data_IF_817621362309
#
_entry.id   IF_817621362309
#
_cell.length_a   1.000
_cell.length_b   1.000
_cell.length_c   1.000
_cell.angle_alpha   90.00
_cell.angle_beta   90.00
_cell.angle_gamma   90.00
#
_symmetry.space_group_name_H-M   'P 1'
#
loop_
_entity.id
_entity.type
_entity.pdbx_description
1 polymer ?
#
# COMPACT_ATOMS: atom_id res chain seq x y z
N UNK A 1 14.36 46.70 36.37
CA UNK A 1 15.47 45.92 35.62
C UNK A 1 14.96 44.88 34.74
N UNK A 2 13.51 44.18 35.41
CA UNK A 2 13.42 43.54 34.55
C UNK A 2 12.22 43.31 33.58
N UNK A 3 11.23 44.62 33.84
CA UNK A 3 10.54 45.08 32.22
C UNK A 3 11.55 45.56 31.29
N UNK A 4 12.50 46.27 31.43
CA UNK A 4 13.99 46.88 30.53
C UNK A 4 14.02 45.69 29.43
N UNK A 5 14.95 44.46 30.63
CA UNK A 5 15.32 43.13 30.20
C UNK A 5 14.11 42.57 28.93
N UNK A 6 13.05 42.68 29.26
CA UNK A 6 11.83 41.86 28.38
C UNK A 6 11.04 42.90 27.51
N UNK A 7 11.42 44.19 27.54
CA UNK A 7 11.41 45.13 26.67
C UNK A 7 12.53 44.94 25.14
N UNK A 8 13.74 44.97 25.64
CA UNK A 8 15.04 44.71 24.84
C UNK A 8 14.57 43.47 24.12
N UNK A 9 14.11 42.14 25.00
CA UNK A 9 14.05 41.15 24.20
C UNK A 9 12.99 41.32 23.18
N UNK A 10 12.07 41.35 23.75
CA UNK A 10 10.50 42.02 22.98
C UNK A 10 11.02 42.56 21.04
N UNK A 11 11.76 43.84 21.53
CA UNK A 11 12.22 44.92 20.45
C UNK A 11 13.27 43.53 19.47
N UNK A 12 14.33 43.22 19.79
CA UNK A 12 15.10 41.85 19.17
C UNK A 12 14.61 41.30 17.97
N UNK A 13 13.72 40.24 18.90
CA UNK A 13 12.33 39.58 18.61
C UNK A 13 11.57 39.83 17.03
N UNK A 14 11.34 41.28 17.50
CA UNK A 14 10.70 41.82 16.61
C UNK A 14 11.35 42.87 15.32
N UNK A 15 12.41 42.41 15.14
CA UNK A 15 13.14 43.06 14.07
C UNK A 15 12.94 42.24 12.94
N UNK A 16 12.82 43.36 11.90
CA UNK A 16 12.32 42.85 10.64
C UNK A 16 13.39 41.77 9.67
N UNK A 17 14.79 41.89 10.34
CA UNK A 17 15.97 41.14 9.46
C UNK A 17 15.10 39.84 10.20
N UNK A 18 14.80 39.68 11.44
CA UNK A 18 14.77 38.24 11.80
C UNK A 18 13.78 37.60 11.27
N UNK A 19 12.29 38.52 11.28
CA UNK A 19 10.94 37.48 10.48
C UNK A 19 11.73 37.02 8.79
N UNK A 20 12.90 37.90 8.24
CA UNK A 20 12.61 37.27 7.08
C UNK A 20 13.61 36.02 7.16
N UNK A 21 14.69 36.01 7.97
CA UNK A 21 15.64 34.82 8.60
C UNK A 21 14.33 33.44 9.16
N UNK A 22 13.64 34.26 10.02
CA UNK A 22 12.42 33.15 10.27
C UNK A 22 11.66 32.09 9.08
N UNK A 23 11.11 33.09 8.31
CA UNK A 23 10.57 33.15 6.89
C UNK A 23 11.60 32.60 5.83
N UNK A 24 12.42 32.41 5.64
CA UNK A 24 13.36 31.28 5.25
C UNK A 24 13.60 29.78 5.38
N UNK A 25 13.64 30.37 7.22
CA UNK A 25 13.92 29.00 7.79
C UNK A 25 12.77 27.68 7.60
N UNK A 26 10.98 28.52 7.49
CA UNK A 26 9.97 27.80 7.77
C UNK A 26 10.03 27.42 6.19
N UNK A 27 10.16 27.76 4.73
CA UNK A 27 10.32 27.55 3.52
C UNK A 27 11.29 26.60 3.82
N UNK A 28 12.38 26.71 4.12
CA UNK A 28 13.34 25.53 4.31
C UNK A 28 12.85 23.92 4.92
N UNK A 29 12.22 24.47 6.31
CA UNK A 29 11.49 23.51 6.75
C UNK A 29 10.06 22.99 6.34
N UNK A 30 9.27 23.73 5.51
CA UNK A 30 8.38 22.97 4.53
C UNK A 30 8.88 22.25 3.42
N UNK A 31 10.20 22.78 2.76
CA UNK A 31 10.48 21.97 1.79
C UNK A 31 11.03 20.34 1.97
N UNK A 32 12.17 20.20 3.50
CA UNK A 32 12.64 19.24 4.45
C UNK A 32 11.59 18.21 4.68
N UNK A 33 10.85 18.84 5.29
CA UNK A 33 9.02 18.26 5.42
C UNK A 33 8.69 17.25 4.04
N UNK A 34 8.54 18.61 2.88
CA UNK A 34 7.78 17.44 1.55
C UNK A 34 8.66 16.37 1.43
N UNK A 35 9.83 16.39 0.98
CA UNK A 35 11.10 16.08 0.80
C UNK A 35 10.85 14.65 1.80
N UNK A 36 10.64 14.61 3.12
CA UNK A 36 10.74 13.38 3.88
C UNK A 36 9.06 12.27 3.68
N UNK A 37 8.14 13.09 3.39
CA UNK A 37 7.00 12.64 3.41
C UNK A 37 6.94 11.96 2.28
N UNK A 38 7.81 12.83 0.81
CA UNK A 38 7.80 11.92 -0.32
C UNK A 38 8.27 10.94 -0.32
N UNK A 39 10.06 10.70 0.52
CA UNK A 39 10.64 9.13 0.48
C UNK A 39 9.95 8.64 1.21
N UNK A 40 9.04 9.04 2.23
CA UNK A 40 8.31 7.87 2.61
C UNK A 40 7.06 7.17 2.05
N UNK A 41 6.30 7.69 1.24
CA UNK A 41 5.69 7.62 0.14
C UNK A 41 5.83 6.58 -0.86
N UNK A 42 6.80 7.59 -1.91
CA UNK A 42 7.55 6.69 -2.68
C UNK A 42 8.16 4.60 -2.34
N UNK A 43 8.50 4.67 -1.00
CA UNK A 43 8.69 3.27 -0.90
C UNK A 43 7.41 2.44 -0.66
N UNK A 44 7.77 1.72 -1.54
CA UNK A 44 6.60 0.48 -2.42
C UNK A 44 6.04 -0.13 -0.77
N UNK A 45 6.55 -0.22 -0.14
CA UNK A 45 5.63 -1.23 1.09
C UNK A 45 5.00 -0.29 1.99
N UNK A 46 4.59 1.42 2.16
CA UNK A 46 4.09 1.96 2.99
C UNK A 46 3.02 1.48 3.13
N UNK A 47 2.00 0.63 1.65
CA UNK A 47 0.54 0.49 2.40
C UNK A 47 0.23 -0.61 3.36
N UNK A 48 1.67 -1.49 3.62
CA UNK A 48 1.84 -2.15 4.47
C UNK A 48 2.22 -1.75 5.98
N UNK A 49 1.75 -0.04 5.95
CA UNK A 49 2.20 -0.06 7.39
C UNK A 49 3.66 0.18 7.57
N UNK A 50 3.54 0.65 9.13
CA UNK A 50 4.89 0.69 9.66
C UNK A 50 4.87 -0.27 10.74
N UNK A 51 4.12 -1.13 10.74
CA UNK A 51 4.93 -2.40 11.57
C UNK A 51 6.06 -3.23 10.35
N UNK A 52 5.45 -3.12 9.17
CA UNK A 52 6.80 -4.20 8.16
C UNK A 52 7.63 -3.87 8.37
N UNK A 53 8.40 -1.96 8.06
CA UNK A 53 9.54 -1.50 8.10
C UNK A 53 10.09 -1.56 9.97
N UNK A 54 9.50 -1.55 11.12
CA UNK A 54 9.67 -1.37 12.35
C UNK A 54 11.09 -2.40 12.92
N UNK A 55 10.79 -4.18 12.10
CA UNK A 55 11.68 -5.08 12.62
C UNK A 55 12.93 -4.48 12.27
N UNK A 56 13.72 -4.82 12.84
CA UNK A 56 15.43 -4.56 12.49
C UNK A 56 16.25 -4.78 11.64
N UNK A 57 15.74 -6.65 11.87
CA UNK A 57 15.98 -7.54 10.40
C UNK A 57 14.88 -8.16 9.45
N UNK A 58 15.46 -8.38 8.04
CA UNK A 58 14.11 -8.82 7.53
C UNK A 58 14.42 -10.18 7.87
N UNK A 59 14.57 -11.23 9.01
CA UNK A 59 13.62 -12.47 8.74
C UNK A 59 13.01 -12.23 10.02
N UNK A 60 13.09 -10.91 10.89
CA UNK A 60 12.18 -10.43 11.70
C UNK A 60 10.59 -10.15 11.21
N UNK A 61 10.65 -9.49 10.01
CA UNK A 61 9.73 -8.77 9.40
C UNK A 61 8.88 -9.52 9.20
N UNK A 62 7.27 -8.60 8.91
CA UNK A 62 6.51 -9.26 8.16
C UNK A 62 6.65 -9.55 6.48
N UNK A 63 7.53 -8.88 6.08
CA UNK A 63 7.83 -9.34 4.89
C UNK A 63 8.76 -10.61 4.60
N UNK A 64 9.18 -11.12 5.63
CA UNK A 64 9.78 -12.36 5.38
C UNK A 64 9.44 -13.74 5.78
N UNK A 65 8.26 -13.50 6.76
CA UNK A 65 6.82 -14.29 6.83
C UNK A 65 5.86 -14.32 5.70
N UNK A 66 5.84 -13.74 5.24
CA UNK A 66 4.92 -13.65 3.78
C UNK A 66 5.66 -14.44 2.92
N UNK A 67 6.80 -14.41 2.66
CA UNK A 67 7.54 -15.10 1.83
C UNK A 67 7.93 -16.44 2.27
N UNK A 68 8.29 -16.91 3.65
CA UNK A 68 8.48 -18.39 4.37
C UNK A 68 7.01 -19.16 4.24
N UNK A 69 6.16 -18.26 4.49
CA UNK A 69 4.53 -18.91 4.10
C UNK A 69 4.08 -19.12 2.63
N UNK A 70 4.76 -18.72 1.76
CA UNK A 70 4.59 -18.64 0.30
C UNK A 70 5.43 -19.69 0.05
N UNK A 71 6.47 -19.77 0.57
CA UNK A 71 8.06 -20.70 0.13
C UNK A 71 7.14 -22.27 0.65
N UNK A 72 6.71 -22.76 1.35
CA UNK A 72 5.78 -23.61 2.58
C UNK A 72 5.05 -24.03 1.54
N UNK A 73 3.97 -23.20 0.90
CA UNK A 73 3.00 -23.71 0.04
C UNK A 73 3.53 -24.04 -0.77
N UNK A 74 4.42 -23.34 -1.65
CA UNK A 74 5.26 -23.85 -2.80
C UNK A 74 6.16 -25.49 -3.04
N UNK A 75 6.36 -25.51 -1.62
CA UNK A 75 6.87 -26.87 -1.38
C UNK A 75 6.27 -27.66 -1.03
N UNK A 76 4.87 -28.00 -0.38
CA UNK A 76 4.21 -28.84 -0.38
C UNK A 76 3.45 -28.96 -2.23
N UNK A 77 2.89 -28.00 -3.04
CA UNK A 77 2.90 -28.09 -4.19
C UNK A 77 3.85 -28.91 -4.80
N UNK A 78 5.05 -28.57 -4.81
CA UNK A 78 5.93 -29.41 -5.17
C UNK A 78 6.38 -31.14 -4.88
N UNK A 79 6.07 -31.06 -3.71
CA UNK A 79 6.26 -32.41 -3.42
C UNK A 79 4.73 -32.95 -3.74
N UNK A 80 3.79 -32.41 -4.16
CA UNK A 80 2.69 -33.10 -4.76
C UNK A 80 2.18 -33.49 -6.54
N UNK A 81 3.52 -32.76 -6.54
CA UNK A 81 3.78 -32.92 -8.25
C UNK A 81 4.90 -33.19 -8.69
N UNK A 82 5.96 -34.12 -8.00
CA UNK A 82 7.32 -34.22 -8.79
C UNK A 82 7.15 -35.53 -9.00
N UNK A 83 6.13 -36.59 -8.34
CA UNK A 83 6.34 -37.79 -8.78
C UNK A 83 5.69 -37.91 -10.88
N UNK A 84 4.40 -36.94 -10.56
CA UNK A 84 3.98 -36.57 -11.61
C UNK A 84 5.16 -36.26 -13.08
N UNK A 85 6.57 -35.44 -12.89
CA UNK A 85 7.02 -34.85 -13.74
C UNK A 85 8.36 -35.28 -13.27
N UNK A 86 9.06 -35.83 -12.39
CA UNK A 86 10.41 -36.24 -12.31
C UNK A 86 10.14 -37.79 -12.91
N UNK A 87 11.26 -38.47 -13.13
CA UNK A 87 11.95 -39.76 -12.91
C UNK A 87 13.65 -39.62 -12.35
N UNK A 88 13.52 -40.68 -11.46
CA UNK A 88 15.07 -40.33 -10.61
C UNK A 88 15.58 -39.16 -10.33
N UNK A 89 14.54 -38.21 -9.81
CA UNK A 89 14.51 -37.33 -9.10
C UNK A 89 14.89 -36.10 -10.18
N UNK A 90 14.87 -36.10 -11.31
CA UNK A 90 14.59 -35.12 -12.18
C UNK A 90 14.01 -34.84 -13.24
N UNK A 91 13.44 -33.68 -13.65
CA UNK A 91 12.44 -33.63 -14.40
C UNK A 91 12.69 -33.95 -15.98
N UNK A 92 11.63 -34.49 -16.31
CA UNK A 92 11.13 -35.66 -17.14
C UNK A 92 10.16 -35.08 -18.46
N UNK A 93 10.88 -34.64 -19.47
CA UNK A 93 10.03 -34.30 -20.99
C UNK A 93 9.43 -35.12 -21.12
N UNK A 94 9.68 -36.97 -21.27
CA UNK A 94 8.98 -38.03 -21.63
C UNK A 94 8.25 -38.82 -20.55
N UNK A 95 8.35 -38.04 -19.45
CA UNK A 95 7.21 -38.60 -18.30
C UNK A 95 5.65 -38.42 -18.84
N UNK A 96 5.35 -39.56 -18.90
CA UNK A 96 3.63 -39.84 -18.65
C UNK A 96 3.19 -38.99 -18.04
N UNK A 97 2.03 -38.41 -18.27
CA UNK A 97 1.67 -37.50 -17.59
C UNK A 97 -0.32 -38.04 -16.78
N UNK A 98 -0.98 -38.00 -18.52
CA UNK A 98 -1.71 -39.11 -18.91
C UNK A 98 -2.61 -39.96 -19.84
N UNK A 99 -3.00 -40.85 -19.26
CA UNK A 99 -3.53 -41.81 -20.66
C UNK A 99 -4.99 -41.76 -21.18
N UNK A 100 -5.48 -41.15 -22.44
CA UNK A 100 -6.70 -41.42 -22.82
C UNK A 100 -6.86 -42.24 -23.56
N UNK A 101 -8.48 -42.80 -22.83
CA UNK A 101 -8.97 -43.65 -23.19
C UNK A 101 -9.79 -43.52 -24.46
N UNK A 102 -9.23 -43.52 -25.91
CA UNK A 102 -9.80 -43.42 -27.13
C UNK A 102 -11.07 -44.20 -27.95
N UNK A 103 -11.26 -45.23 -27.18
CA UNK A 103 -12.25 -46.78 -27.50
C UNK A 103 -11.40 -47.85 -27.73
N UNK A 104 -11.94 -49.26 -27.57
CA UNK A 104 -11.63 -50.31 -27.42
C UNK A 104 -10.38 -50.98 -27.88
N UNK A 105 -9.01 -50.48 -28.17
CA UNK A 105 -7.86 -50.37 -28.64
C UNK A 105 -6.93 -49.02 -28.87
N UNK A 106 -7.31 -48.59 -28.58
CA UNK A 106 -6.42 -46.40 -28.70
C UNK A 106 -6.53 -46.44 -27.35
N UNK A 107 -5.79 -46.38 -26.59
CA UNK A 107 -5.15 -46.02 -25.27
C UNK A 107 -4.19 -45.04 -25.67
N UNK A 108 -3.96 -43.46 -25.45
CA UNK A 108 -2.97 -42.24 -26.18
C UNK A 108 -2.19 -41.98 -25.27
N UNK A 109 -0.65 -42.52 -24.63
CA UNK A 109 -0.47 -41.71 -23.17
C UNK A 109 0.20 -40.23 -23.95
N UNK A 110 -0.12 -39.63 -23.05
CA UNK A 110 0.68 -37.80 -23.17
C UNK A 110 1.72 -37.94 -22.43
N UNK A 111 2.90 -37.88 -22.55
CA UNK A 111 3.80 -36.89 -22.16
C UNK A 111 3.76 -35.87 -21.82
N UNK A 112 4.73 -35.25 -20.57
CA UNK A 112 5.32 -33.86 -21.14
C UNK A 112 4.97 -32.94 -21.98
N UNK A 113 6.41 -33.92 -23.21
CA UNK A 113 6.30 -33.26 -24.08
C UNK A 113 5.20 -33.45 -25.29
N UNK A 114 4.46 -34.35 -25.25
CA UNK A 114 3.52 -34.37 -26.20
C UNK A 114 2.18 -32.79 -25.96
N UNK A 115 2.23 -32.46 -24.24
CA UNK A 115 1.22 -31.83 -24.00
C UNK A 115 1.70 -30.51 -24.04
N UNK A 116 2.89 -30.58 -24.16
CA UNK A 116 3.21 -28.72 -24.49
C UNK A 116 4.00 -28.85 -26.07
N UNK A 117 4.08 -29.79 -26.80
CA UNK A 117 3.60 -30.01 -28.19
C UNK A 117 2.49 -29.63 -29.31
N UNK A 118 1.15 -29.87 -28.25
CA UNK A 118 -0.05 -29.96 -28.44
C UNK A 118 -0.71 -28.15 -28.13
N UNK A 119 -0.56 -28.02 -26.86
CA UNK A 119 -0.58 -26.71 -26.45
C UNK A 119 -0.02 -25.83 -27.48
N UNK A 120 1.44 -25.76 -28.15
CA UNK A 120 1.91 -24.83 -28.84
C UNK A 120 0.87 -24.75 -30.52
N UNK A 121 0.72 -25.68 -30.51
CA UNK A 121 0.02 -26.19 -31.90
C UNK A 121 -1.18 -25.39 -31.68
N UNK A 122 -1.98 -25.62 -30.58
CA UNK A 122 -3.33 -25.15 -30.28
C UNK A 122 -3.60 -23.50 -29.77
N UNK A 123 -2.16 -22.41 -30.12
CA UNK A 123 -2.52 -20.96 -29.63
C UNK A 123 -1.55 -20.61 -28.15
N UNK A 124 -1.09 -21.83 -27.33
CA UNK A 124 -0.52 -21.74 -26.40
C UNK A 124 1.03 -21.28 -26.68
N UNK A 125 1.67 -20.49 -25.88
CA UNK A 125 2.71 -19.75 -26.12
C UNK A 125 3.63 -20.66 -24.26
N UNK A 126 4.82 -21.00 -24.29
CA UNK A 126 5.61 -21.60 -23.02
C UNK A 126 6.75 -21.29 -23.42
N UNK A 127 7.47 -20.93 -22.07
CA UNK A 127 9.15 -19.76 -22.16
C UNK A 127 9.65 -20.83 -21.34
N UNK A 128 10.85 -21.15 -21.58
CA UNK A 128 11.83 -21.92 -21.15
C UNK A 128 12.03 -22.24 -19.63
N UNK A 129 10.83 -21.42 -18.89
CA UNK A 129 10.74 -21.50 -17.65
C UNK A 129 9.07 -22.11 -17.64
N UNK A 130 8.74 -22.72 -18.32
CA UNK A 130 7.16 -23.28 -18.53
C UNK A 130 6.20 -22.79 -18.34
N UNK A 131 6.32 -21.16 -18.28
CA UNK A 131 5.38 -20.28 -17.97
C UNK A 131 4.15 -20.23 -19.51
N UNK A 132 3.34 -20.30 -18.98
CA UNK A 132 2.49 -20.56 -19.82
C UNK A 132 1.05 -19.47 -20.49
N UNK A 133 1.52 -18.45 -21.10
CA UNK A 133 0.33 -17.81 -21.46
C UNK A 133 -0.67 -18.38 -23.33
N UNK A 134 -2.09 -17.55 -23.26
CA UNK A 134 -2.31 -17.46 -24.53
C UNK A 134 -1.71 -16.40 -25.35
N UNK A 135 -1.85 -17.09 -26.67
CA UNK A 135 -1.31 -15.63 -27.56
C UNK A 135 -2.11 -15.71 -28.75
N UNK A 136 -3.03 -16.70 -28.61
CA UNK A 136 -4.02 -16.86 -29.99
C UNK A 136 -5.43 -17.53 -29.46
N UNK A 137 -6.55 -16.79 -28.59
CA UNK A 137 -7.48 -17.21 -28.39
C UNK A 137 -8.57 -18.38 -29.25
N UNK A 138 -8.37 -17.83 -30.31
CA UNK A 138 -9.18 -18.71 -31.59
C UNK A 138 -9.15 -19.97 -31.59
N UNK A 139 -7.60 -20.13 -31.51
CA UNK A 139 -6.88 -21.32 -31.74
C UNK A 139 -7.09 -22.55 -30.77
N UNK A 140 -7.38 -21.34 -29.24
CA UNK A 140 -7.42 -22.36 -27.45
C UNK A 140 -8.92 -22.63 -28.03
N UNK A 141 -9.93 -22.18 -28.85
CA UNK A 141 -11.59 -22.45 -28.56
C UNK A 141 -11.65 -23.41 -29.65
N UNK A 142 -10.33 -24.07 -30.60
CA UNK A 142 -10.89 -24.80 -31.41
C UNK A 142 -10.33 -26.12 -31.18
N UNK A 143 -9.57 -26.06 -29.50
CA UNK A 143 -9.50 -27.47 -28.83
C UNK A 143 -11.05 -27.99 -28.85
N UNK A 144 -11.10 -29.33 -29.31
CA UNK A 144 -12.27 -30.57 -28.70
C UNK A 144 -12.92 -29.95 -27.66
N UNK A 145 -14.18 -29.82 -27.71
CA UNK A 145 -15.36 -29.75 -26.73
C UNK A 145 -15.32 -31.12 -26.10
N UNK A 146 -15.10 -32.36 -27.03
CA UNK A 146 -15.07 -33.92 -26.88
C UNK A 146 -14.65 -34.70 -25.53
N UNK A 147 -15.37 -34.62 -24.36
CA UNK A 147 -15.17 -35.22 -23.67
C UNK A 147 -14.40 -36.74 -23.27
N UNK A 148 -13.36 -36.94 -23.05
CA UNK A 148 -12.76 -38.20 -23.28
C UNK A 148 -12.57 -38.92 -21.61
N UNK A 149 -12.41 -40.59 -21.77
CA UNK A 149 -12.47 -40.90 -20.37
C UNK A 149 -10.68 -40.72 -20.34
N UNK A 150 -10.23 -40.26 -19.02
CA UNK A 150 -9.06 -40.06 -18.91
C UNK A 150 -8.85 -41.10 -17.96
N UNK A 151 -7.48 -41.72 -18.04
CA UNK A 151 -6.99 -42.88 -17.12
C UNK A 151 -6.17 -42.00 -16.27
N UNK A 152 -6.55 -41.92 -14.85
CA UNK A 152 -5.46 -41.28 -14.32
C UNK A 152 -4.08 -42.17 -13.30
N UNK A 153 -3.58 -42.69 -13.91
CA UNK A 153 -2.70 -43.70 -13.65
C UNK A 153 -1.77 -42.56 -12.57
N UNK A 154 -1.45 -41.34 -13.34
CA UNK A 154 -0.57 -40.80 -12.76
C UNK A 154 -0.91 -39.23 -12.13
N UNK A 155 -2.17 -38.59 -12.39
CA UNK A 155 -2.89 -37.60 -11.92
C UNK A 155 -3.67 -37.82 -10.11
N UNK A 156 -2.05 -38.37 -9.38
CA UNK A 156 -2.36 -38.24 -8.43
C UNK A 156 -3.15 -36.35 -7.60
N UNK A 157 -4.50 -37.10 -7.40
CA UNK A 157 -5.52 -35.65 -6.59
C UNK A 157 -4.64 -35.38 -5.85
N UNK A 158 -4.03 -33.51 -6.19
CA UNK A 158 -3.41 -32.88 -5.21
C UNK A 158 -4.43 -31.88 -4.76
N UNK A 159 -5.53 -32.19 -4.69
CA UNK A 159 -6.98 -31.98 -4.29
C UNK A 159 -7.30 -32.90 -3.14
N UNK A 160 -7.24 -33.98 -3.15
CA UNK A 160 -7.95 -34.99 -2.38
C UNK A 160 -9.19 -35.00 -2.06
N UNK A 161 -9.77 -34.34 -3.29
CA UNK A 161 -11.35 -34.16 -3.68
C UNK A 161 -11.83 -35.25 -4.40
N UNK A 162 -11.28 -35.57 -5.55
CA UNK A 162 -11.64 -36.74 -6.45
C UNK A 162 -10.70 -37.92 -6.07
N UNK A 163 -11.96 -39.01 -6.12
CA UNK A 163 -11.42 -40.46 -5.83
C UNK A 163 -10.24 -40.76 -7.30
N UNK A 164 -9.33 -41.47 -7.40
CA UNK A 164 -8.78 -42.08 -8.38
C UNK A 164 -9.81 -43.19 -9.09
N UNK A 165 -10.48 -42.44 -10.05
CA UNK A 165 -11.82 -42.76 -10.54
C UNK A 165 -11.71 -42.41 -12.35
N UNK A 166 -12.37 -42.91 -13.38
CA UNK A 166 -12.66 -42.63 -14.33
C UNK A 166 -13.07 -41.64 -14.55
N UNK A 167 -13.16 -40.76 -15.14
CA UNK A 167 -13.82 -39.32 -15.28
C UNK A 167 -13.44 -38.62 -16.85
N UNK A 168 -14.92 -38.57 -17.36
CA UNK A 168 -15.17 -37.79 -18.63
C UNK A 168 -14.53 -36.28 -18.63
N UNK A 169 -13.89 -36.03 -19.19
CA UNK A 169 -12.88 -34.69 -19.06
C UNK A 169 -12.66 -34.02 -20.28
N UNK A 170 -13.17 -32.97 -20.68
CA UNK A 170 -12.80 -32.03 -21.86
C UNK A 170 -11.21 -32.06 -21.67
N UNK A 171 -10.72 -32.28 -23.63
CA UNK A 171 -9.40 -32.37 -23.91
C UNK A 171 -9.00 -30.54 -23.31
N UNK A 172 -9.44 -29.84 -23.74
CA UNK A 172 -9.42 -28.32 -23.33
C UNK A 172 -8.69 -28.05 -22.25
N UNK A 173 -9.72 -28.62 -21.20
CA UNK A 173 -9.46 -28.95 -19.67
C UNK A 173 -8.26 -29.35 -19.19
N UNK A 174 -7.69 -31.26 -19.79
CA UNK A 174 -7.08 -31.89 -19.21
C UNK A 174 -5.85 -30.73 -20.07
N UNK A 175 -5.66 -30.12 -20.73
CA UNK A 175 -4.09 -29.67 -21.34
C UNK A 175 -3.94 -28.25 -20.46
N UNK A 176 -5.02 -27.62 -20.38
CA UNK A 176 -5.12 -26.36 -19.60
C UNK A 176 -4.63 -26.81 -18.15
N UNK A 177 -5.49 -27.73 -17.31
CA UNK A 177 -5.00 -28.04 -15.67
C UNK A 177 -3.42 -28.50 -16.29
N UNK A 178 -3.25 -29.55 -17.04
CA UNK A 178 -1.81 -30.12 -17.02
C UNK A 178 -0.38 -29.04 -17.25
N UNK A 179 -1.03 -28.02 -18.12
CA UNK A 179 0.07 -26.65 -18.37
C UNK A 179 0.52 -25.97 -16.55
N UNK A 180 -0.80 -26.18 -16.07
CA UNK A 180 -0.91 -24.91 -15.22
C UNK A 180 -0.23 -25.80 -14.01
N UNK A 181 -0.49 -26.65 -13.76
CA UNK A 181 0.63 -27.59 -12.78
C UNK A 181 1.65 -28.12 -13.39
N UNK A 182 2.09 -28.37 -14.67
CA UNK A 182 3.31 -27.93 -15.09
C UNK A 182 4.59 -26.95 -14.76
N UNK A 183 3.54 -25.47 -14.67
CA UNK A 183 3.94 -24.27 -14.40
C UNK A 183 4.57 -24.32 -12.93
N UNK A 184 3.36 -24.87 -12.35
CA UNK A 184 3.80 -24.88 -10.25
C UNK A 184 4.75 -25.48 -10.35
N UNK A 185 4.98 -26.84 -10.60
CA UNK A 185 5.97 -27.63 -10.43
C UNK A 185 7.09 -27.38 -10.74
N UNK A 186 7.49 -26.26 -12.06
CA UNK A 186 8.97 -26.32 -12.69
C UNK A 186 9.23 -25.00 -11.94
N UNK A 187 8.34 -23.72 -11.27
CA UNK A 187 8.89 -22.65 -10.70
C UNK A 187 9.17 -23.23 -9.27
N UNK A 188 8.58 -24.66 -8.50
CA UNK A 188 9.26 -25.01 -7.29
C UNK A 188 10.28 -25.74 -8.06
N UNK A 189 10.79 -26.59 -8.67
CA UNK A 189 11.52 -27.21 -9.23
C UNK A 189 12.76 -26.28 -9.17
N UNK A 190 12.76 -25.29 -10.15
CA UNK A 190 13.63 -24.30 -10.41
C UNK A 190 14.38 -23.84 -8.93
N UNK A 191 13.63 -22.96 -7.66
CA UNK A 191 13.85 -22.80 -7.27
C UNK A 191 13.94 -23.68 -5.82
N UNK A 192 13.79 -24.47 -5.61
CA UNK A 192 14.68 -25.54 -4.90
C UNK A 192 15.59 -26.65 -5.31
N UNK A 193 15.70 -26.61 -6.39
CA UNK A 193 16.70 -27.85 -6.66
C UNK A 193 17.73 -27.37 -7.54
N UNK A 194 17.02 -26.32 -8.58
CA UNK A 194 18.18 -26.40 -9.71
C UNK A 194 18.90 -24.60 -9.18
N UNK A 195 18.72 -24.14 -8.35
CA UNK A 195 19.19 -23.03 -7.85
C UNK A 195 19.70 -23.07 -6.30
N UNK A 196 20.78 -22.62 -6.29
CA UNK A 196 21.25 -22.49 -4.71
C UNK A 196 20.22 -21.67 -4.09
N UNK A 197 19.72 -22.30 -2.64
CA UNK A 197 19.04 -21.75 -1.73
C UNK A 197 18.86 -21.24 -0.69
N UNK A 198 18.71 -20.41 -0.21
CA UNK A 198 18.98 -20.31 1.63
C UNK A 198 17.48 -20.65 2.17
N UNK A 199 16.78 -21.53 1.69
CA UNK A 199 15.25 -22.55 2.13
C UNK A 199 15.60 -23.88 2.16
N UNK A 200 16.04 -24.36 3.44
CA UNK A 200 16.64 -25.41 3.38
C UNK A 200 14.66 -26.44 4.02
N UNK A 201 15.00 -27.75 3.73
CA UNK A 201 13.67 -28.66 3.47
C UNK A 201 13.59 -30.18 4.04
N UNK A 202 13.39 -30.41 4.37
CA UNK A 202 13.17 -31.89 4.46
C UNK A 202 12.12 -32.58 5.13
N UNK A 203 11.28 -33.39 4.44
CA UNK A 203 9.82 -34.18 4.18
C UNK A 203 9.69 -35.34 4.77
N UNK A 204 9.69 -35.66 5.35
CA UNK A 204 9.41 -37.68 6.12
C UNK A 204 8.76 -37.77 6.22
N UNK A 205 8.00 -38.85 4.95
CA UNK A 205 7.00 -39.43 4.66
C UNK A 205 6.71 -40.98 5.10
N UNK A 206 6.76 -41.89 6.20
CA UNK A 206 6.86 -43.00 6.01
C UNK A 206 8.29 -43.28 6.41
N UNK A 207 8.56 -44.20 4.86
CA UNK A 207 10.47 -44.34 4.19
C UNK A 207 10.70 -43.63 3.26
N UNK A 208 9.57 -42.58 2.44
CA UNK A 208 9.85 -41.65 1.91
C UNK A 208 10.33 -40.43 2.24
N UNK A 209 11.31 -39.97 1.75
CA UNK A 209 12.28 -38.47 2.49
C UNK A 209 12.22 -37.50 1.39
N UNK A 210 12.04 -35.95 0.49
CA UNK A 210 12.09 -35.20 0.10
C UNK A 210 12.74 -34.25 0.38
N UNK A 211 13.95 -33.94 -0.06
CA UNK A 211 14.81 -32.61 0.76
C UNK A 211 15.98 -32.11 -0.30
N UNK A 212 16.48 -30.74 -0.15
CA UNK A 212 17.01 -30.37 -0.68
C UNK A 212 18.30 -30.07 0.01
N UNK A 213 18.77 -30.68 1.42
CA UNK A 213 20.11 -30.77 2.29
C UNK A 213 19.45 -31.82 3.52
N UNK A 214 20.74 -32.80 2.76
CA UNK A 214 20.61 -34.27 3.44
C UNK A 214 21.65 -33.77 5.27
N UNK A 215 21.94 -32.81 5.22
CA UNK A 215 22.27 -32.76 6.80
C UNK A 215 21.38 -32.11 7.60
N UNK A 216 19.93 -31.95 7.25
CA UNK A 216 18.57 -31.57 7.67
C UNK A 216 18.13 -32.34 8.92
N UNK A 217 18.02 -31.64 9.70
CA UNK A 217 17.55 -32.69 11.12
C UNK A 217 17.12 -32.08 12.19
N UNK A 218 16.58 -32.70 12.67
CA UNK A 218 16.14 -32.36 14.30
C UNK A 218 17.25 -31.69 15.24
N UNK A 219 18.41 -31.63 14.74
CA UNK A 219 19.62 -31.35 15.68
C UNK A 219 19.89 -30.38 14.84
N UNK A 220 20.14 -30.45 13.58
CA UNK A 220 21.02 -29.29 12.73
C UNK A 220 20.25 -27.85 12.46
N UNK A 221 18.51 -28.38 12.29
CA UNK A 221 17.84 -27.31 12.10
C UNK A 221 17.52 -26.06 12.87
N UNK A 222 17.83 -26.09 13.97
CA UNK A 222 18.14 -24.84 14.97
C UNK A 222 19.35 -24.03 14.51
N UNK A 223 20.42 -24.52 13.77
CA UNK A 223 21.46 -23.46 13.38
C UNK A 223 21.13 -22.81 12.39
N UNK A 224 20.11 -22.64 11.57
CA UNK A 224 19.93 -22.33 10.16
C UNK A 224 19.16 -20.72 10.47
N UNK A 225 19.08 -20.27 12.11
CA UNK A 225 18.96 -18.81 11.82
C UNK A 225 17.15 -19.10 12.22
N UNK A 226 16.22 -18.97 11.06
CA UNK A 226 14.91 -19.31 11.32
C UNK A 226 14.12 -20.79 10.53
N UNK A 227 13.07 -20.91 11.32
CA UNK A 227 12.70 -22.43 11.63
C UNK A 227 11.56 -22.64 11.82
N UNK A 228 10.69 -24.34 10.95
CA UNK A 228 9.41 -24.20 11.45
C UNK A 228 9.77 -26.01 11.58
N UNK A 229 9.07 -26.66 12.72
CA UNK A 229 9.27 -27.67 12.63
C UNK A 229 7.64 -28.48 12.93
N UNK A 230 7.16 -29.54 12.17
CA UNK A 230 5.91 -29.78 12.74
C UNK A 230 6.05 -31.70 12.36
N UNK A 231 5.64 -32.01 13.23
CA UNK A 231 4.93 -33.93 13.14
C UNK A 231 3.55 -34.51 13.59
N UNK A 232 3.09 -35.27 13.19
CA UNK A 232 2.69 -36.36 13.80
C UNK A 232 1.97 -36.70 14.91
N UNK A 233 3.13 -36.79 15.77
CA UNK A 233 3.39 -37.28 17.01
C UNK A 233 3.47 -36.29 17.98
N UNK A 234 3.06 -34.58 17.33
CA UNK A 234 2.40 -33.81 18.52
C UNK A 234 2.16 -32.39 17.31
N UNK A 235 0.93 -32.39 17.10
CA UNK A 235 0.28 -31.45 16.61
C UNK A 235 0.97 -29.70 16.71
N UNK A 236 1.46 -29.80 17.55
CA UNK A 236 2.54 -28.23 17.89
C UNK A 236 3.40 -27.98 16.76
N UNK A 237 3.30 -26.75 16.03
CA UNK A 237 4.38 -26.46 15.34
C UNK A 237 5.92 -25.54 16.03
N UNK A 238 6.73 -26.27 16.19
CA UNK A 238 8.08 -26.10 16.68
C UNK A 238 8.68 -25.09 15.73
N UNK A 239 8.47 -23.62 16.15
CA UNK A 239 9.12 -22.36 15.74
C UNK A 239 9.89 -21.46 16.10
N UNK A 240 10.96 -20.20 15.69
CA UNK A 240 11.25 -19.67 16.65
C UNK A 240 10.87 -17.73 15.63
N UNK A 241 10.17 -18.00 14.51
CA UNK A 241 9.11 -16.90 13.98
C UNK A 241 8.36 -16.54 15.36
N UNK A 242 7.61 -14.91 14.98
CA UNK A 242 7.50 -14.45 16.08
C UNK A 242 5.74 -15.05 16.25
N UNK A 243 5.00 -15.66 14.68
CA UNK A 243 3.92 -15.94 14.55
C UNK A 243 4.30 -17.51 13.80
N UNK A 244 2.75 -18.50 13.86
CA UNK A 244 3.40 -19.86 13.40
C UNK A 244 2.87 -19.76 12.14
N UNK A 245 3.50 -20.31 11.01
CA UNK A 245 3.05 -20.18 9.95
C UNK A 245 2.05 -20.46 9.82
N UNK A 246 1.02 -19.82 8.63
CA UNK A 246 -0.24 -20.77 8.78
C UNK A 246 -0.47 -21.40 7.70
N UNK A 247 0.19 -21.39 6.70
CA UNK A 247 -0.26 -22.50 5.89
C UNK A 247 1.10 -23.91 6.59
N UNK A 248 1.67 -23.49 6.88
CA UNK A 248 2.55 -25.03 8.13
C UNK A 248 1.35 -25.86 8.75
N UNK A 249 1.07 -24.56 9.29
CA UNK A 249 -0.28 -25.40 10.13
C UNK A 249 -1.59 -26.04 9.10
N UNK A 250 -2.01 -25.36 8.40
CA UNK A 250 -2.73 -26.22 7.54
C UNK A 250 -2.55 -27.30 6.51
N UNK A 251 -1.19 -27.51 5.99
CA UNK A 251 -0.93 -28.43 5.75
C UNK A 251 -0.80 -29.82 6.45
N UNK A 252 -0.06 -29.52 7.88
CA UNK A 252 0.04 -29.87 8.52
C UNK A 252 -1.44 -31.19 9.52
N UNK A 253 -2.14 -30.02 9.27
CA UNK A 253 -3.67 -29.83 9.46
C UNK A 253 -4.17 -31.50 8.31
N UNK A 254 -3.99 -30.87 7.06
CA UNK A 254 -4.49 -31.47 6.09
C UNK A 254 -3.53 -32.89 5.66
N UNK A 255 -2.27 -32.80 6.01
CA UNK A 255 -1.50 -34.76 6.44
C UNK A 255 -2.06 -35.27 6.86
N UNK A 256 -2.75 -34.87 8.46
CA UNK A 256 -2.84 -35.35 9.77
C UNK A 256 -4.58 -35.97 9.05
N UNK A 257 -5.12 -35.65 8.37
CA UNK A 257 -6.64 -36.13 8.06
C UNK A 257 -6.48 -36.96 7.08
N UNK A 258 -5.29 -37.01 6.25
CA UNK A 258 -5.31 -37.95 4.68
C UNK A 258 -4.24 -39.28 4.78
N UNK A 259 -3.61 -39.03 5.94
CA UNK A 259 -2.38 -39.76 5.62
C UNK A 259 -2.20 -41.08 6.77
N UNK A 260 -2.42 -42.07 6.51
CA UNK A 260 -2.15 -43.26 7.62
C UNK A 260 -0.57 -43.28 7.93
N UNK A 261 0.31 -42.49 7.68
CA UNK A 261 1.84 -42.57 7.86
C UNK A 261 2.54 -41.65 8.77
N UNK A 262 3.19 -41.83 10.03
CA UNK A 262 3.73 -40.62 10.54
C UNK A 262 4.81 -40.14 9.46
N UNK A 263 4.04 -38.32 9.59
CA UNK A 263 4.88 -37.41 8.84
C UNK A 263 5.99 -36.57 9.78
N UNK A 264 6.94 -36.36 9.37
CA UNK A 264 8.26 -35.14 9.84
C UNK A 264 8.07 -33.69 8.94
N UNK A 265 7.97 -32.59 9.39
CA UNK A 265 8.24 -31.72 8.39
C UNK A 265 9.64 -30.86 9.17
N UNK A 266 10.69 -30.63 8.20
CA UNK A 266 11.99 -29.72 8.57
C UNK A 266 11.58 -28.71 7.50
N UNK A 267 12.00 -27.29 8.47
CA UNK A 267 11.82 -26.15 7.12
C UNK A 267 12.70 -25.14 7.98
N UNK A 268 13.91 -24.46 7.29
CA UNK A 268 14.46 -23.76 7.39
C UNK A 268 15.15 -22.79 6.74
N UNK A 269 15.34 -21.56 7.38
CA UNK A 269 16.41 -20.33 5.98
C UNK A 269 16.85 -19.73 6.95
N UNK A 270 18.42 -20.23 6.21
CA UNK A 270 19.40 -19.50 6.69
C UNK A 270 19.98 -18.13 6.25
N UNK A 271 19.75 -17.70 7.31
CA UNK A 271 20.11 -15.93 7.78
C UNK A 271 21.12 -15.41 7.24
N UNK A 272 22.62 -16.20 7.57
CA UNK A 272 23.74 -15.46 6.57
C UNK A 272 23.24 -15.35 5.41
N UNK A 273 22.46 -15.85 4.32
CA UNK A 273 22.03 -15.35 3.34
C UNK A 273 23.31 -16.10 2.31
N UNK A 274 23.67 -17.15 2.62
CA UNK A 274 25.23 -17.63 1.89
C UNK A 274 24.71 -18.05 0.39
N UNK A 275 23.56 -18.14 -0.13
CA UNK A 275 23.19 -18.24 -1.31
C UNK A 275 22.27 -17.12 -2.12
N UNK A 276 22.83 -16.44 -3.10
CA UNK A 276 21.70 -15.44 -3.59
C UNK A 276 20.88 -15.87 -4.24
N UNK A 277 19.59 -16.37 -3.52
CA UNK A 277 17.94 -16.12 -4.02
C UNK A 277 17.44 -15.39 -3.55
N UNK A 278 16.35 -15.35 -3.75
CA UNK A 278 15.00 -14.63 -3.29
C UNK A 278 14.68 -14.10 -1.86
N UNK A 279 15.58 -14.37 -0.81
CA UNK A 279 15.68 -14.37 0.66
C UNK A 279 17.01 -13.47 0.70
N UNK A 280 18.11 -13.58 0.04
CA UNK A 280 19.11 -12.97 0.06
C UNK A 280 18.72 -11.45 -0.66
N UNK A 281 18.24 -11.52 -1.82
CA UNK A 281 17.87 -10.51 -2.63
C UNK A 281 16.49 -9.17 -1.58
N UNK A 282 15.50 -10.26 -1.08
CA UNK A 282 14.73 -9.08 -0.58
C UNK A 282 15.05 -8.69 0.59
N UNK A 283 16.64 -9.37 1.51
CA UNK A 283 16.76 -9.01 2.90
C UNK A 283 17.91 -7.67 2.47
N UNK A 284 18.25 -7.34 1.23
CA UNK A 284 19.29 -6.41 0.77
C UNK A 284 18.15 -5.31 0.51
N UNK A 285 17.22 -5.50 -0.49
CA UNK A 285 15.75 -4.08 -0.89
C UNK A 285 15.52 -4.45 0.91
N UNK A 286 14.95 -4.96 1.63
CA UNK A 286 14.98 -4.94 2.85
C UNK A 286 14.79 -3.71 3.27
N UNK A 287 16.43 -4.15 3.83
CA UNK A 287 17.40 -2.72 4.79
C UNK A 287 17.59 -2.08 3.89
N UNK A 288 17.50 -1.50 2.56
CA UNK A 288 18.06 0.07 1.74
C UNK A 288 16.41 0.44 1.82
N UNK A 289 15.43 -0.08 1.63
CA UNK A 289 13.71 0.39 2.07
C UNK A 289 13.64 0.88 3.53
N UNK A 290 14.10 0.02 3.94
CA UNK A 290 14.20 0.25 5.72
C UNK A 290 15.30 1.66 6.15
N UNK A 291 16.34 2.08 5.46
CA UNK A 291 17.04 3.21 5.28
C UNK A 291 16.37 4.46 4.72
N UNK A 292 15.80 3.97 3.84
CA UNK A 292 15.54 5.13 3.14
C UNK A 292 13.81 5.19 3.72
N UNK A 293 13.26 4.68 4.45
CA UNK A 293 12.36 4.77 5.02
C UNK A 293 12.69 5.99 6.66
N UNK A 294 13.54 5.15 7.04
CA UNK A 294 14.05 6.22 8.78
C UNK A 294 14.82 7.67 8.37
N UNK A 295 15.28 7.45 6.77
CA UNK A 295 15.38 8.71 6.80
C UNK A 295 14.13 9.88 6.31
N UNK A 296 13.25 9.53 5.78
CA UNK A 296 12.00 9.91 5.14
C UNK A 296 11.55 10.69 6.38
N UNK A 297 11.55 9.46 7.36
CA UNK A 297 10.60 9.44 9.10
C UNK A 297 11.24 10.64 9.85
N UNK A 298 12.94 10.91 9.52
CA UNK A 298 13.67 11.56 10.57
C UNK A 298 13.61 13.43 9.60
N UNK A 299 13.49 13.52 8.50
CA UNK A 299 13.70 14.54 7.71
C UNK A 299 11.87 15.52 7.85
N UNK A 300 11.03 14.43 7.93
CA UNK A 300 9.52 14.87 7.88
C UNK A 300 8.97 15.29 9.42
N UNK A 301 10.05 14.94 10.30
CA UNK A 301 9.69 14.59 11.53
C UNK A 301 10.15 16.43 11.90
N UNK A 302 11.63 16.23 11.62
CA UNK A 302 12.45 17.49 11.73
C UNK A 302 11.79 18.80 10.85
N UNK A 303 11.48 18.74 9.69
CA UNK A 303 10.73 19.85 8.92
C UNK A 303 9.52 19.86 9.88
N UNK A 304 8.46 19.27 10.07
CA UNK A 304 7.36 19.41 10.79
C UNK A 304 7.63 20.50 12.18
N UNK A 305 8.68 19.99 13.10
CA UNK A 305 8.63 20.88 14.35
C UNK A 305 9.34 21.73 13.58
N UNK A 306 10.63 22.15 13.29
CA UNK A 306 10.61 23.41 12.65
C UNK A 306 9.94 24.20 11.94
N UNK A 307 8.92 23.57 11.22
CA UNK A 307 7.80 24.26 10.34
C UNK A 307 6.95 25.10 11.63
N UNK A 308 6.55 23.84 12.23
CA UNK A 308 5.33 24.77 13.59
C UNK A 308 6.27 25.74 14.13
N UNK A 309 7.52 25.34 14.69
CA UNK A 309 7.65 26.42 15.74
C UNK A 309 8.09 28.24 15.10
N UNK A 310 8.41 28.21 13.65
CA UNK A 310 9.00 29.26 12.59
C UNK A 310 7.40 29.66 12.17
N UNK A 311 6.32 29.06 11.85
CA UNK A 311 4.62 29.35 11.89
C UNK A 311 4.42 30.35 13.16
N UNK A 312 4.87 29.53 14.42
CA UNK A 312 4.30 30.15 15.67
C UNK A 312 5.10 31.80 16.19
N UNK A 313 6.55 31.48 15.47
CA UNK A 313 6.93 33.23 15.62
C UNK A 313 6.51 34.18 14.83
N UNK A 314 6.48 33.61 13.68
CA UNK A 314 5.67 34.23 12.57
C UNK A 314 4.32 34.80 13.08
N UNK A 315 3.48 34.06 13.43
CA UNK A 315 2.21 34.28 13.90
C UNK A 315 2.06 35.05 14.74
N UNK A 316 2.92 34.99 16.20
CA UNK A 316 3.08 35.46 17.18
C UNK A 316 4.09 37.30 16.76
N UNK A 317 4.91 37.31 16.19
CA UNK A 317 5.55 38.72 15.72
C UNK A 317 4.70 39.91 14.14
N UNK A 318 3.62 38.54 14.16
CA UNK A 318 2.88 39.29 12.68
C UNK A 318 2.27 40.78 12.89
N UNK A 319 2.56 41.68 12.62
CA UNK A 319 2.24 43.17 12.93
C UNK A 319 2.88 43.93 13.42
N UNK A 320 3.65 42.92 14.56
CA UNK A 320 4.82 44.12 15.14
C UNK A 320 5.88 45.16 14.50
N UNK A 321 6.26 45.96 14.38
CA UNK A 321 7.22 46.70 13.96
C UNK A 321 7.75 47.96 15.07
N UNK A 322 9.48 47.44 14.78
CA UNK A 322 10.71 48.39 14.98
C UNK A 322 10.15 49.55 16.06
N UNK A 323 10.16 49.67 17.15
CA UNK A 323 10.11 51.09 18.25
C UNK A 323 8.94 51.84 17.79
N UNK A 324 7.55 50.83 17.43
CA UNK A 324 6.32 51.33 17.38
C UNK A 324 5.37 50.39 18.42
N UNK A 325 4.85 50.95 19.10
CA UNK A 325 3.32 50.61 20.16
C UNK A 325 2.37 51.08 19.06
N UNK A 326 2.42 49.21 19.02
CA UNK A 326 1.08 48.75 18.09
C UNK A 326 1.40 48.36 16.87
N UNK A 327 0.09 47.35 16.12
CA UNK A 327 -0.35 46.42 15.25
C UNK A 327 0.04 47.40 14.04
N UNK A 328 1.07 46.95 12.90
CA UNK A 328 0.82 47.65 11.36
C UNK A 328 0.08 46.95 10.52
N UNK A 329 -0.72 47.53 9.95
CA UNK A 329 -1.30 47.40 9.15
C UNK A 329 -0.75 47.24 7.65
N UNK A 330 -1.34 46.18 7.06
CA UNK A 330 -1.17 46.41 5.09
C UNK A 330 -1.73 46.86 4.65
N UNK A 331 -1.95 48.07 3.84
CA UNK A 331 -2.84 48.45 3.60
C UNK A 331 -3.35 48.24 2.20
N UNK A 332 -2.86 47.30 1.94
CA UNK A 332 -3.06 46.45 0.37
C UNK A 332 -4.24 45.10 0.75
N UNK A 333 -3.83 44.05 2.08
CA UNK A 333 -4.89 43.28 2.15
C UNK A 333 -5.31 42.70 3.14
N UNK A 334 -5.06 44.11 4.56
CA UNK A 334 -5.29 43.99 5.50
C UNK A 334 -6.91 44.71 5.59
N UNK A 335 -7.38 45.73 4.25
CA UNK A 335 -7.92 46.71 4.32
C UNK A 335 -9.58 45.74 3.92
N UNK A 336 -9.29 44.70 3.16
CA UNK A 336 -10.07 43.69 2.39
C UNK A 336 -10.91 42.69 3.50
N UNK A 337 -12.36 43.23 3.24
CA UNK A 337 -13.19 42.60 4.20
C UNK A 337 -12.41 40.71 4.78
N UNK A 338 -12.81 40.62 5.73
CA UNK A 338 -12.60 38.91 5.89
C UNK A 338 -13.29 37.57 5.24
N UNK A 339 -14.66 38.32 5.18
CA UNK A 339 -15.49 37.26 4.09
C UNK A 339 -14.90 37.04 2.81
N UNK A 340 -14.54 38.24 2.16
CA UNK A 340 -13.55 38.74 0.48
C UNK A 340 -12.70 37.56 0.62
N UNK A 341 -12.14 37.73 1.77
CA UNK A 341 -10.18 37.22 1.85
C UNK A 341 -10.74 35.71 2.06
N UNK A 342 -11.55 34.87 2.73
CA UNK A 342 -12.23 33.63 2.54
C UNK A 342 -12.67 33.55 1.12
N UNK A 343 -13.69 33.99 0.34
CA UNK A 343 -13.54 33.38 -0.62
C UNK A 343 -12.85 33.55 -1.68
N UNK A 344 -11.64 34.54 -1.66
CA UNK A 344 -10.39 34.70 -2.48
C UNK A 344 -9.74 33.51 -2.51
N UNK A 345 -9.59 33.22 -0.82
CA UNK A 345 -8.61 31.87 -0.35
C UNK A 345 -9.36 30.50 -1.47
N UNK A 346 -10.68 30.56 -1.25
CA UNK A 346 -11.41 29.55 -1.91
C UNK A 346 -11.60 29.50 -3.32
N UNK A 347 -11.12 30.58 -4.12
CA UNK A 347 -10.90 30.60 -5.23
C UNK A 347 -9.86 30.34 -6.05
N UNK A 348 -8.85 31.42 -5.07
CA UNK A 348 -7.50 30.53 -5.16
C UNK A 348 -7.22 29.38 -5.07
N UNK A 349 -7.54 28.36 -4.44
CA UNK A 349 -7.98 26.94 -4.07
C UNK A 349 -8.01 26.28 -5.14
N UNK A 350 -9.24 26.79 -5.58
CA UNK A 350 -9.87 26.01 -7.16
C UNK A 350 -8.78 26.05 -8.07
N UNK A 351 -8.42 27.51 -8.23
CA UNK A 351 -7.63 27.71 -9.46
C UNK A 351 -6.37 26.95 -9.56
N UNK A 352 -5.58 27.05 -7.98
CA UNK A 352 -4.65 26.10 -7.96
C UNK A 352 -4.97 24.27 -8.07
N UNK A 353 -5.75 24.25 -7.83
CA UNK A 353 -6.06 22.50 -8.15
C UNK A 353 -6.57 22.29 -9.82
N UNK A 354 -7.28 23.36 -10.72
CA UNK A 354 -7.60 23.29 -11.93
C UNK A 354 -5.62 23.55 -12.94
N UNK A 355 -5.19 24.58 -12.23
CA UNK A 355 -3.84 24.64 -12.71
C UNK A 355 -2.75 23.31 -12.60
N UNK A 356 -2.88 22.89 -11.60
CA UNK A 356 -1.84 21.59 -11.05
C UNK A 356 -2.41 20.26 -11.93
N UNK A 357 -3.45 20.47 -11.94
CA UNK A 357 -4.17 19.40 -13.29
C UNK A 357 -3.61 19.06 -14.49
N UNK A 358 -4.01 20.42 -15.22
CA UNK A 358 -3.75 20.81 -16.25
C UNK A 358 -2.42 20.87 -16.48
N UNK A 359 -1.18 21.63 -16.08
CA UNK A 359 0.17 21.31 -16.00
C UNK A 359 0.54 19.68 -15.52
N UNK A 360 -0.08 19.00 -14.68
CA UNK A 360 0.26 17.82 -14.16
C UNK A 360 0.06 17.00 -15.76
N UNK A 361 -1.15 16.89 -16.08
CA UNK A 361 -1.61 16.27 -17.33
C UNK A 361 -0.87 16.53 -18.82
N UNK A 362 -0.37 17.76 -18.51
CA UNK A 362 0.57 18.18 -19.73
C UNK A 362 2.06 18.16 -19.47
N UNK A 363 2.84 18.31 -18.46
CA UNK A 363 4.18 18.17 -18.27
C UNK A 363 4.75 17.13 -17.33
N UNK A 364 4.08 16.67 -16.17
CA UNK A 364 4.88 16.29 -15.35
C UNK A 364 4.13 14.42 -15.61
N UNK A 365 3.38 14.57 -16.47
CA UNK A 365 3.03 13.15 -16.96
C UNK A 365 4.24 12.32 -17.60
N UNK A 366 5.04 13.13 -18.30
CA UNK A 366 5.91 13.16 -19.03
C UNK A 366 7.28 12.47 -18.51
N UNK A 367 7.31 12.93 -17.32
CA UNK A 367 8.74 12.84 -16.74
C UNK A 367 8.65 12.28 -15.12
N UNK A 368 7.14 11.33 -14.76
CA UNK A 368 6.68 11.25 -13.51
C UNK A 368 5.95 9.84 -13.98
N UNK A 369 6.64 8.42 -13.71
CA UNK A 369 5.80 7.51 -13.77
C UNK A 369 4.48 7.61 -13.20
N UNK A 370 4.00 6.80 -13.82
CA UNK A 370 2.07 6.55 -13.43
C UNK A 370 1.44 6.09 -12.38
N UNK A 371 2.71 4.94 -11.65
CA UNK A 371 2.47 5.07 -10.67
C UNK A 371 2.76 5.73 -9.03
N UNK A 372 3.24 6.81 -9.60
CA UNK A 372 3.73 7.90 -8.61
C UNK A 372 2.96 9.27 -8.65
N UNK A 373 2.57 9.13 -9.77
CA UNK A 373 1.83 10.74 -10.41
C UNK A 373 0.51 10.85 -9.37
N UNK A 374 -0.14 10.06 -8.86
CA UNK A 374 -1.33 10.72 -8.02
C UNK A 374 -0.69 11.57 -6.68
N UNK A 375 0.45 10.81 -6.21
CA UNK A 375 1.10 11.42 -5.29
C UNK A 375 1.58 12.74 -5.83
N UNK A 376 2.30 12.66 -6.77
CA UNK A 376 3.12 14.10 -7.04
C UNK A 376 2.10 14.95 -7.22
N UNK A 377 0.94 14.92 -7.54
CA UNK A 377 -0.41 16.01 -8.19
C UNK A 377 -0.60 16.16 -6.73
N UNK A 378 -0.72 15.46 -6.08
CA UNK A 378 -1.47 15.91 -4.50
C UNK A 378 -0.68 15.98 -3.80
N UNK A 379 0.70 16.14 -3.73
CA UNK A 379 1.65 17.09 -3.07
C UNK A 379 1.97 18.18 -3.78
N UNK A 380 2.08 18.55 -4.99
CA UNK A 380 2.13 19.54 -5.23
C UNK A 380 0.63 20.73 -5.00
N UNK A 381 -0.48 19.97 -5.01
CA UNK A 381 -1.55 20.40 -4.77
C UNK A 381 -1.69 21.01 -3.33
N UNK A 382 -1.01 20.42 -2.22
CA UNK A 382 -1.37 20.89 -1.14
C UNK A 382 0.12 21.62 -0.76
N UNK A 383 1.04 21.69 -1.43
CA UNK A 383 2.55 22.47 -1.40
C UNK A 383 1.80 23.93 -2.16
N UNK A 384 0.91 23.75 -2.96
CA UNK A 384 0.56 25.46 -3.78
C UNK A 384 -0.37 26.11 -3.02
N UNK A 385 -1.58 24.80 -2.67
CA UNK A 385 -2.75 25.86 -1.64
C UNK A 385 -1.65 26.36 -0.18
N UNK A 386 -1.41 25.49 0.51
CA UNK A 386 -0.58 26.01 1.32
C UNK A 386 0.47 27.79 1.33
N UNK A 387 0.84 27.60 0.24
CA UNK A 387 1.60 29.16 -0.30
C UNK A 387 0.76 29.95 -0.73
N UNK A 388 -0.75 29.81 -1.06
CA UNK A 388 -1.77 30.71 -1.16
C UNK A 388 -2.71 31.17 0.31
N UNK A 389 -2.09 30.12 1.21
CA UNK A 389 -2.88 30.59 2.25
C UNK A 389 -2.32 31.07 3.24
N UNK A 390 -1.00 31.10 3.11
CA UNK A 390 -0.38 31.69 4.06
C UNK A 390 -0.46 33.39 4.29
N UNK A 391 -0.62 34.30 2.96
CA UNK A 391 -0.54 35.54 3.42
C UNK A 391 -2.15 35.94 3.27
N UNK A 392 -3.00 35.26 3.55
CA UNK A 392 -4.39 35.64 3.65
C UNK A 392 -4.59 35.61 5.83
N UNK A 393 -3.45 33.70 5.96
CA UNK A 393 -3.68 33.70 7.55
C UNK A 393 -2.89 34.99 8.03
N UNK A 394 -2.13 35.48 7.39
CA UNK A 394 -1.37 36.43 8.65
C UNK A 394 -1.67 37.97 8.07
N UNK A 395 -2.38 37.94 7.17
CA UNK A 395 -3.48 39.18 7.31
C UNK A 395 -4.42 39.16 8.35
N UNK A 396 -5.07 38.00 8.52
CA UNK A 396 -6.82 37.72 9.55
C UNK A 396 -5.81 37.74 10.67
N UNK A 397 -4.65 37.44 10.55
CA UNK A 397 -4.08 37.41 12.42
C UNK A 397 -3.67 39.13 12.65
N UNK A 398 -3.35 39.47 11.76
CA UNK A 398 -2.77 41.07 12.06
C UNK A 398 -4.09 41.93 12.18
N UNK A 399 -5.48 41.64 11.41
CA UNK A 399 -6.52 42.22 11.87
C UNK A 399 -7.16 41.85 13.20
N UNK A 400 -6.84 40.65 13.55
CA UNK A 400 -7.44 40.16 15.12
C UNK A 400 -6.56 40.99 15.78
N UNK A 401 -5.11 40.87 15.56
CA UNK A 401 -4.93 41.55 16.70
C UNK A 401 -4.49 43.01 17.11
N UNK A 402 -4.99 43.63 15.43
CA UNK A 402 -5.69 44.96 15.75
C UNK A 402 -6.85 45.47 15.85
N UNK A 403 -7.65 44.44 16.63
CA UNK A 403 -9.17 44.21 16.85
C UNK A 403 -9.66 45.17 15.72
N UNK A 404 -9.80 45.12 14.37
CA UNK A 404 -10.63 45.49 13.47
C UNK A 404 -11.22 44.31 12.84
N UNK A 405 -10.66 42.70 13.01
CA UNK A 405 -11.60 41.69 12.24
C UNK A 405 -13.24 41.96 12.05
N UNK A 406 -13.93 42.28 13.41
CA UNK A 406 -15.07 42.43 13.70
C UNK A 406 -15.92 43.55 12.78
N UNK A 407 -14.89 44.84 13.10
CA UNK A 407 -15.01 46.12 12.79
C UNK A 407 -15.17 46.37 11.46
N UNK A 408 -14.08 45.80 9.85
CA UNK A 408 -14.23 45.68 9.28
C UNK A 408 -15.31 44.34 8.37
N UNK A 409 -15.60 43.51 9.12
CA UNK A 409 -16.44 42.51 8.83
C UNK A 409 -18.28 42.76 8.13
N UNK A 410 -18.50 42.36 6.68
CA UNK A 410 -19.47 42.61 6.28
C UNK A 410 -20.56 42.02 7.32
N UNK A 411 -20.53 40.92 7.73
CA UNK A 411 -21.38 40.14 8.50
C UNK A 411 -21.91 41.01 9.83
N UNK A 412 -20.80 42.07 10.28
CA UNK A 412 -21.20 43.31 11.12
C UNK A 412 -22.45 44.02 10.95
N UNK A 413 -22.08 44.70 9.39
CA UNK A 413 -23.19 45.41 8.58
C UNK A 413 -24.16 45.14 8.25
N UNK A 414 -24.25 43.60 8.00
CA UNK A 414 -25.42 42.89 7.78
C UNK A 414 -26.07 42.71 9.24
N UNK A 415 -25.55 42.35 10.55
CA UNK A 415 -26.27 42.21 11.56
C UNK A 415 -26.87 43.74 11.84
N UNK A 416 -26.04 44.55 11.96
CA UNK A 416 -26.47 46.21 12.43
C UNK A 416 -27.66 46.22 10.99
N UNK A 417 -27.44 46.36 9.93
CA UNK A 417 -28.18 46.90 9.32
C UNK A 417 -29.70 45.94 9.29
N UNK A 418 -29.99 44.73 9.44
CA UNK A 418 -30.85 44.00 10.26
C UNK A 418 -31.61 43.99 11.43
N UNK A 419 -30.91 44.30 12.29
CA UNK A 419 -31.10 44.60 14.01
C UNK A 419 -31.81 45.94 13.67
N UNK A 420 -31.89 47.37 12.84
CA UNK A 420 -32.28 48.18 12.70
C UNK A 420 -33.63 48.13 11.83
N UNK A 421 -33.05 47.38 10.80
CA UNK A 421 -34.51 46.75 10.22
C UNK A 421 -35.79 46.30 10.59
N UNK A 422 -35.25 44.98 11.70
CA UNK A 422 -36.50 44.14 12.59
C UNK A 422 -36.50 45.09 14.06
N UNK A 423 -36.31 46.54 14.11
CA UNK A 423 -36.95 47.37 15.35
C UNK A 423 -37.43 47.67 14.63
N UNK A 424 -37.95 48.21 13.36
CA UNK A 424 -39.15 48.69 12.50
C UNK A 424 -40.39 48.54 12.66
N UNK A 425 -40.29 46.67 12.82
CA UNK A 425 -41.53 45.63 12.20
C UNK A 425 -42.27 45.15 13.51
N UNK A 426 -43.30 44.38 13.20
CA UNK A 426 -44.36 43.60 13.86
C UNK A 426 -43.62 42.50 14.66
N UNK A 427 -44.18 42.02 15.75
CA UNK A 427 -43.70 40.67 16.04
C UNK A 427 -43.90 39.57 14.86
N UNK A 428 -44.80 39.50 14.64
CA UNK A 428 -45.22 39.06 13.18
C UNK A 428 -43.89 38.80 11.74
N UNK A 429 -43.95 39.76 11.82
CA UNK A 429 -43.16 39.81 10.69
C UNK A 429 -41.34 39.89 11.11
N UNK A 430 -41.47 39.68 12.51
CA UNK A 430 -39.90 39.70 12.86
C UNK A 430 -39.64 38.52 12.57
N UNK A 431 -40.44 37.19 13.69
CA UNK A 431 -41.20 36.06 13.80
C UNK A 431 -40.34 35.05 12.19
N UNK A 432 -41.39 35.71 11.35
CA UNK A 432 -41.04 35.20 9.75
C UNK A 432 -39.39 35.58 8.79
N UNK A 433 -39.16 36.50 9.33
CA UNK A 433 -38.09 37.06 8.53
C UNK A 433 -36.61 36.35 9.30
N UNK A 434 -36.87 36.56 10.38
CA UNK A 434 -35.69 35.10 11.09
C UNK A 434 -36.01 33.26 10.85
N UNK A 435 -37.03 33.11 10.54
CA UNK A 435 -37.16 32.04 10.18
C UNK A 435 -36.51 31.86 8.78
N UNK A 436 -36.93 32.29 7.62
CA UNK A 436 -36.61 32.73 6.68
C UNK A 436 -35.06 33.08 6.49
N UNK A 437 -34.35 33.69 6.58
CA UNK A 437 -32.69 33.55 7.41
C UNK A 437 -32.46 32.03 7.18
N UNK A 438 -32.87 31.18 8.60
CA UNK A 438 -32.19 30.18 9.62
C UNK A 438 -32.71 28.95 8.03
N UNK A 439 -33.92 29.50 7.23
CA UNK A 439 -33.85 28.29 6.32
C UNK A 439 -32.68 28.30 4.92
N UNK A 440 -32.76 29.69 4.75
CA UNK A 440 -31.88 30.10 3.81
C UNK A 440 -30.26 29.53 4.44
N UNK A 441 -29.83 29.87 5.49
CA UNK A 441 -28.37 28.92 5.88
C UNK A 441 -28.78 27.52 5.90
N UNK A 442 -29.84 26.77 6.23
CA UNK A 442 -29.97 25.33 6.41
C UNK A 442 -30.04 24.59 4.60
N UNK A 443 -30.65 25.88 4.08
CA UNK A 443 -30.84 25.76 2.06
C UNK A 443 -29.03 25.19 2.20
N UNK A 444 -28.31 26.17 1.74
CA UNK A 444 -26.90 27.05 1.54
C UNK A 444 -26.32 25.73 2.03
N UNK A 445 -26.03 25.44 3.55
CA UNK A 445 -25.64 23.96 4.62
C UNK A 445 -25.93 22.46 3.35
N UNK A 446 -27.18 22.15 3.15
CA UNK A 446 -27.56 20.94 2.33
C UNK A 446 -27.24 21.25 0.82
N UNK A 447 -27.01 21.99 0.41
CA UNK A 447 -26.74 22.33 -0.86
C UNK A 447 -25.19 21.99 -0.90
N UNK A 448 -24.73 22.85 -0.16
CA UNK A 448 -22.89 22.34 -0.24
C UNK A 448 -22.30 21.16 0.37
N UNK A 449 -23.64 20.43 1.41
CA UNK A 449 -23.20 18.95 1.27
C UNK A 449 -23.42 17.89 0.61
N UNK A 450 -24.60 18.20 -0.26
CA UNK A 450 -24.93 17.43 -1.52
C UNK A 450 -24.07 17.81 -2.51
N UNK A 451 -23.64 18.72 -2.60
CA UNK A 451 -22.17 19.26 -3.58
C UNK A 451 -21.06 18.35 -3.40
N UNK A 452 -20.54 18.33 -2.15
CA UNK A 452 -19.56 17.47 -1.45
C UNK A 452 -19.60 15.96 -0.91
N UNK A 453 -21.00 15.59 -1.63
CA UNK A 453 -21.67 14.12 -1.40
C UNK A 453 -21.52 13.60 -2.38
N UNK A 454 -21.28 13.96 -3.98
CA UNK A 454 -21.78 13.38 -5.25
C UNK A 454 -20.34 12.90 -6.00
N UNK A 455 -19.21 13.39 -4.93
CA UNK A 455 -18.15 13.52 -5.73
C UNK A 455 -17.12 12.10 -4.74
N UNK A 456 -17.45 11.63 -4.15
CA UNK A 456 -16.22 10.97 -3.23
C UNK A 456 -17.17 10.07 -2.40
N UNK A 457 -16.57 8.57 -2.21
CA UNK A 457 -16.62 7.70 -1.61
C UNK A 457 -16.16 7.38 0.01
N UNK A 458 -15.82 8.54 0.31
CA UNK A 458 -15.49 8.70 1.55
C UNK A 458 -16.33 9.57 2.72
N UNK A 459 -17.23 8.55 3.56
CA UNK A 459 -18.31 9.50 3.85
C UNK A 459 -18.07 10.11 5.78
N UNK A 460 -16.79 9.31 6.57
CA UNK A 460 -16.43 9.82 7.20
C UNK A 460 -15.79 11.20 7.62
N UNK A 461 -14.74 11.03 6.85
CA UNK A 461 -14.15 12.95 6.51
C UNK A 461 -15.02 13.93 6.46
N UNK A 462 -16.18 13.85 5.72
CA UNK A 462 -17.02 14.74 5.79
C UNK A 462 -18.17 15.03 6.92
N UNK A 463 -18.13 14.08 7.41
CA UNK A 463 -18.92 14.20 8.57
C UNK A 463 -18.22 15.33 9.53
N UNK A 464 -17.20 14.88 9.46
CA UNK A 464 -15.94 15.56 10.54
C UNK A 464 -16.34 17.23 9.99
N UNK A 465 -15.73 17.67 8.44
CA UNK A 465 -15.84 18.69 8.16
C UNK A 465 -17.27 19.46 8.23
N UNK A 466 -18.33 18.82 8.40
CA UNK A 466 -19.58 19.21 8.22
C UNK A 466 -20.08 19.56 9.92
N UNK A 467 -19.64 19.00 11.15
CA UNK A 467 -19.63 19.40 12.25
C UNK A 467 -18.36 20.30 13.11
N UNK A 468 -17.65 20.71 12.22
CA UNK A 468 -16.90 21.56 12.40
C UNK A 468 -17.22 23.01 11.71
N UNK A 469 -18.24 22.79 10.83
CA UNK A 469 -19.13 24.06 10.30
C UNK A 469 -20.24 24.36 11.21
N UNK A 470 -20.88 23.38 12.29
CA UNK A 470 -21.96 23.71 12.85
C UNK A 470 -21.50 24.45 14.30
N UNK A 471 -20.67 24.19 14.64
CA UNK A 471 -19.71 24.67 16.28
C UNK A 471 -19.17 25.57 15.71
#
# INVERSE_FOLDING_TARGET
LKNKADMDKNTFLSKSRMKVWVTILHIAAFIVFVIGISIIYCNENFNRGLLWINAEKYDDSPAFRTQFDSDISLLFSYANLKDIFETDGKFDINKEVFGLNMGPSNDVDFTVGAIIEYAKRHGFYIDEHFQVSIVDQSLVNQIEDTSYFVNYRTYADTSGLVEPGDAYISMKTIITESLVLLSKYYNAYERFILTPSNFRYRLEYGDIVYTNDRTLNIKSVYGYGKYAITSSQGMMVDTNLSEIPKELSYQAEKLTDKLPKPYKVYIAVNTLYTATDTYALANVDYLRQRRAYSIGLVAATVGLILMSLSMAYLLIFSGHSEGKKGIKINKLFDIIQVEVKILLLTFGIVLVFAANNFIGQKVLHIYIEKKHWNFANQMLNYASVYIVALPIVFSIVREYKAGLLWKNSYTKVIKESFSVYMLKRSFKKKWGSNFLVLMLVDFIAVTFFLVTTINEKRLLGRLMIFICFII
#
